data_IF_450234077011
#
_entry.id   IF_450234077011
#
_cell.length_a   1.000
_cell.length_b   1.000
_cell.length_c   1.000
_cell.angle_alpha   90.00
_cell.angle_beta   90.00
_cell.angle_gamma   90.00
#
_symmetry.space_group_name_H-M   'P 1'
#
loop_
_entity.id
_entity.type
_entity.pdbx_description
1 polymer ?
#
# COMPACT_ATOMS: atom_id res chain seq x y z
N UNK A 1 7.14 7.07 -0.52
CA UNK A 1 7.48 5.86 -1.06
C UNK A 1 5.95 5.17 -1.65
N UNK A 2 5.65 4.37 -2.48
CA UNK A 2 4.33 3.89 -2.52
C UNK A 2 4.20 2.28 -2.79
N UNK A 3 3.62 1.45 -2.33
CA UNK A 3 3.35 0.22 -2.80
C UNK A 3 1.81 -0.03 -1.84
N UNK A 4 1.31 -1.31 -2.48
CA UNK A 4 0.60 -2.03 -2.20
C UNK A 4 0.20 -3.16 -1.28
N UNK A 5 -0.78 -3.97 -0.77
CA UNK A 5 -0.29 -5.12 0.22
C UNK A 5 -2.11 -5.75 -0.46
N UNK A 6 -2.16 -6.71 -0.79
CA UNK A 6 -3.77 -7.77 -0.94
C UNK A 6 -4.41 -7.74 0.39
N UNK A 7 -5.70 -7.24 0.22
CA UNK A 7 -6.43 -7.54 1.74
C UNK A 7 -7.45 -8.54 1.34
N UNK A 8 -7.17 -9.75 1.63
CA UNK A 8 -8.27 -10.40 1.50
C UNK A 8 -9.29 -10.85 2.13
N UNK A 9 -10.88 -10.78 1.59
CA UNK A 9 -11.97 -11.03 2.33
C UNK A 9 -12.57 -12.35 2.84
N UNK A 10 -12.24 -12.97 1.39
CA UNK A 10 -12.80 -14.49 1.68
C UNK A 10 -11.78 -15.41 0.56
N UNK A 11 -11.40 -16.70 0.78
CA UNK A 11 -10.95 -17.73 -0.24
C UNK A 11 -11.45 -17.42 -1.79
N UNK A 12 -10.91 -17.96 -2.70
CA UNK A 12 -11.18 -18.06 -3.98
C UNK A 12 -11.90 -18.63 -4.27
N UNK A 13 -12.43 -20.04 -3.48
CA UNK A 13 -13.34 -20.85 -3.60
C UNK A 13 -14.65 -20.34 -3.31
N UNK A 14 -14.74 -18.99 -2.56
CA UNK A 14 -16.14 -18.97 -1.91
C UNK A 14 -16.41 -17.70 -2.79
N UNK A 15 -15.81 -17.24 -4.20
CA UNK A 15 -16.32 -16.24 -4.83
C UNK A 15 -17.55 -15.91 -4.85
N UNK A 16 -18.47 -16.84 -4.88
CA UNK A 16 -19.93 -16.64 -5.44
C UNK A 16 -20.99 -17.10 -4.04
N UNK A 17 -20.19 -17.93 -3.37
CA UNK A 17 -20.96 -17.99 -2.01
C UNK A 17 -20.80 -16.47 -1.05
N UNK A 18 -19.93 -16.16 -0.95
CA UNK A 18 -19.30 -14.67 0.04
C UNK A 18 -20.31 -13.89 -0.01
N UNK A 19 -21.26 -13.39 1.18
CA UNK A 19 -21.85 -12.11 1.18
C UNK A 19 -20.74 -10.78 1.83
N UNK A 20 -19.41 -11.15 2.16
CA UNK A 20 -18.55 -10.03 2.47
C UNK A 20 -18.63 -8.72 1.87
N UNK A 21 -18.91 -7.59 2.12
CA UNK A 21 -18.41 -6.45 1.62
C UNK A 21 -19.29 -6.37 0.20
N UNK A 22 -20.45 -7.19 -0.03
CA UNK A 22 -21.43 -7.07 -0.58
C UNK A 22 -22.61 -5.91 -0.85
N UNK A 23 -22.96 -4.97 -0.37
CA UNK A 23 -23.76 -4.22 -0.06
C UNK A 23 -24.06 -3.34 -0.87
N UNK A 24 -23.19 -2.78 -1.64
CA UNK A 24 -22.82 -2.21 -3.00
C UNK A 24 -21.88 -2.77 -4.31
N UNK A 25 -22.74 -3.23 -5.36
CA UNK A 25 -21.65 -3.50 -6.28
C UNK A 25 -20.40 -3.07 -6.89
N UNK A 26 -19.96 -1.18 -6.75
CA UNK A 26 -19.41 -0.41 -6.81
C UNK A 26 -18.26 -0.72 -5.75
N UNK A 27 -18.43 -1.31 -4.67
CA UNK A 27 -17.58 -1.79 -3.52
C UNK A 27 -17.41 -3.00 -3.00
N UNK A 28 -18.21 -3.81 -4.09
CA UNK A 28 -17.92 -5.27 -3.98
C UNK A 28 -16.79 -5.71 -4.11
N UNK A 29 -16.25 -6.74 -3.23
CA UNK A 29 -14.33 -7.71 -3.40
C UNK A 29 -14.77 -8.14 -4.71
N UNK A 30 -13.06 -8.10 -5.46
CA UNK A 30 -12.99 -8.42 -6.71
C UNK A 30 -11.93 -9.66 -6.73
N UNK A 31 -11.68 -10.34 -7.79
CA UNK A 31 -11.02 -10.94 -7.70
C UNK A 31 -9.33 -10.59 -7.85
N UNK A 32 -8.28 -10.94 -7.54
CA UNK A 32 -6.93 -10.55 -7.66
C UNK A 32 -5.62 -11.76 -7.15
N UNK A 33 -4.83 -11.62 -7.98
CA UNK A 33 -3.53 -12.48 -7.73
C UNK A 33 -2.35 -11.80 -7.06
N UNK A 34 -2.11 -12.64 -5.76
CA UNK A 34 -0.90 -12.26 -5.42
C UNK A 34 0.28 -12.85 -5.66
N UNK A 35 0.93 -12.02 -6.57
CA UNK A 35 2.35 -12.48 -6.55
C UNK A 35 3.25 -13.60 -6.07
N UNK A 36 3.92 -12.72 -4.03
CA UNK A 36 3.96 -13.02 -3.55
C UNK A 36 4.11 -14.33 -3.14
N UNK A 37 2.41 -14.87 -3.03
CA UNK A 37 2.19 -15.68 -2.24
C UNK A 37 1.56 -17.27 -3.49
N UNK A 38 1.32 -16.39 -4.85
CA UNK A 38 1.53 -17.47 -6.47
C UNK A 38 -0.17 -17.73 -6.12
N UNK A 39 -1.04 -17.41 -5.42
CA UNK A 39 -2.23 -17.83 -5.44
C UNK A 39 -3.51 -16.36 -5.46
N UNK A 40 -4.36 -16.77 -6.16
CA UNK A 40 -5.39 -16.29 -6.70
C UNK A 40 -5.86 -15.77 -4.98
N UNK A 41 -7.26 -14.44 -4.69
CA UNK A 41 -7.49 -14.23 -3.97
C UNK A 41 -8.99 -13.49 -4.25
N UNK A 42 -10.10 -13.06 -3.31
CA UNK A 42 -10.91 -12.38 -3.14
C UNK A 42 -10.81 -11.11 -2.20
N UNK A 43 -11.08 -9.82 -2.96
CA UNK A 43 -10.74 -8.85 -1.88
C UNK A 43 -10.30 -7.51 -2.82
N UNK A 44 -9.32 -6.60 -1.47
CA UNK A 44 -9.35 -5.53 -1.91
C UNK A 44 -7.24 -5.17 -2.20
N UNK A 45 -7.15 -4.25 -2.39
CA UNK A 45 -5.49 -3.87 -2.50
C UNK A 45 -5.94 -2.47 -1.25
N UNK A 46 -4.57 -2.67 -0.52
CA UNK A 46 -4.03 -1.59 0.27
C UNK A 46 -2.93 -0.68 -0.31
N UNK A 47 -3.24 0.13 -0.57
CA UNK A 47 -2.15 1.46 -1.07
C UNK A 47 -1.90 2.24 -0.15
N UNK A 48 -0.58 2.56 0.37
CA UNK A 48 0.18 3.18 1.01
C UNK A 48 1.04 4.22 0.77
N UNK A 49 0.80 5.26 0.78
CA UNK A 49 1.94 6.15 0.71
C UNK A 49 3.19 6.58 1.98
N UNK A 50 3.86 6.27 2.22
CA UNK A 50 5.03 6.34 3.17
C UNK A 50 6.38 6.91 3.21
N UNK A 51 6.72 8.22 4.06
CA UNK A 51 7.96 8.77 3.95
C UNK A 51 9.23 8.11 3.42
N UNK A 52 10.36 8.21 3.79
CA UNK A 52 11.76 7.58 3.42
C UNK A 52 11.90 7.16 4.93
N UNK A 53 11.26 7.80 6.25
CA UNK A 53 11.45 7.54 7.60
C UNK A 53 10.17 6.74 7.82
N UNK A 54 8.96 5.99 6.93
CA UNK A 54 8.42 4.75 6.90
C UNK A 54 7.00 5.91 7.70
N UNK A 55 6.97 7.07 8.01
CA UNK A 55 5.62 7.65 8.39
C UNK A 55 4.68 7.43 6.82
N UNK A 56 3.32 7.45 7.47
CA UNK A 56 2.11 7.61 6.73
C UNK A 56 1.91 8.81 6.30
N UNK A 57 1.69 9.00 4.70
CA UNK A 57 1.13 9.88 3.83
C UNK A 57 -0.77 9.74 4.01
N UNK A 58 -0.46 8.89 2.95
CA UNK A 58 -1.55 8.56 2.26
C UNK A 58 -1.98 7.05 2.39
N UNK A 59 -3.34 6.18 2.44
CA UNK A 59 -3.90 5.13 2.15
C UNK A 59 -5.18 5.24 1.31
N UNK A 60 -5.02 4.31 0.42
CA UNK A 60 -6.51 3.81 -0.19
C UNK A 60 -6.78 2.46 -0.10
N UNK A 61 -8.13 2.42 -0.76
CA UNK A 61 -8.67 0.94 -0.72
C UNK A 61 -9.01 0.66 -1.84
N UNK A 62 -8.60 -0.30 -3.11
CA UNK A 62 -9.18 -0.67 -4.53
C UNK A 62 -9.68 -1.97 -4.75
N UNK A 63 -10.68 -2.57 -5.55
CA UNK A 63 -10.61 -3.83 -5.92
C UNK A 63 -9.11 -4.32 -6.04
N UNK A 64 -9.37 -5.28 -5.75
CA UNK A 64 -8.08 -6.18 -6.17
C UNK A 64 -7.54 -6.63 -7.49
N UNK A 65 -8.94 -6.45 -8.49
CA UNK A 65 -8.92 -6.47 -9.83
C UNK A 65 -8.34 -5.13 -10.68
N UNK A 66 -8.05 -4.46 -9.75
CA UNK A 66 -7.59 -2.87 -10.25
C UNK A 66 -5.80 -3.42 -10.05
N UNK A 67 -5.66 -2.23 -11.18
CA UNK A 67 -4.23 -2.19 -11.66
C UNK A 67 -3.57 -1.75 -11.31
N UNK A 68 -2.63 -1.45 -10.26
CA UNK A 68 -1.39 -0.49 -9.42
C UNK A 68 -1.33 0.87 -10.25
N UNK A 69 -1.62 0.85 -11.25
CA UNK A 69 -1.10 1.86 -12.67
C UNK A 69 -2.26 2.70 -12.64
N UNK A 70 -3.38 2.01 -12.27
CA UNK A 70 -4.26 2.94 -12.09
C UNK A 70 -4.64 4.39 -10.93
N UNK A 71 -4.10 3.23 -9.96
CA UNK A 71 -4.23 3.87 -8.50
C UNK A 71 -3.04 5.29 -8.95
N UNK A 72 -2.33 5.23 -10.01
CA UNK A 72 -1.81 6.92 -9.83
C UNK A 72 -2.78 8.04 -10.35
N UNK A 73 -3.48 7.53 -10.61
CA UNK A 73 -4.74 8.88 -10.86
C UNK A 73 -5.26 9.21 -9.59
N UNK A 74 -5.59 8.40 -8.38
CA UNK A 74 -5.67 8.98 -7.18
C UNK A 74 -4.25 9.73 -6.96
N UNK A 75 -3.49 9.06 -6.90
CA UNK A 75 -2.14 9.82 -6.31
C UNK A 75 -2.55 11.44 -6.47
N UNK A 76 -2.79 11.85 -7.72
CA UNK A 76 -3.15 13.27 -7.69
C UNK A 76 -3.89 14.11 -7.06
N UNK A 77 -4.61 13.41 -6.42
CA UNK A 77 -6.12 13.79 -4.97
C UNK A 77 -5.21 13.50 -3.74
N UNK A 78 -3.77 12.88 -3.57
CA UNK A 78 -3.73 12.87 -2.12
C UNK A 78 -2.51 14.20 -1.53
N UNK A 79 -2.52 15.23 -2.38
CA UNK A 79 -1.76 16.09 -2.03
C UNK A 79 -0.25 16.14 -1.67
N UNK A 80 0.13 14.64 -2.58
CA UNK A 80 1.43 14.97 -3.21
C UNK A 80 2.18 15.89 -4.01
N UNK A 81 2.96 16.86 -3.65
CA UNK A 81 3.24 17.69 -4.86
C UNK A 81 4.74 17.93 -5.06
N UNK A 82 5.33 18.20 -5.80
CA UNK A 82 6.91 18.37 -6.11
C UNK A 82 8.05 17.35 -5.11
N UNK A 83 7.85 16.89 -5.87
CA UNK A 83 8.62 15.16 -4.69
C UNK A 83 8.60 14.30 -5.41
N UNK A 84 9.57 13.28 -5.03
CA UNK A 84 10.24 12.27 -5.79
C UNK A 84 9.51 11.00 -5.23
N UNK A 85 9.08 9.89 -5.95
CA UNK A 85 8.07 9.24 -5.49
C UNK A 85 8.71 7.76 -5.71
N UNK A 86 9.10 6.69 -5.23
CA UNK A 86 10.04 5.33 -5.57
C UNK A 86 8.21 4.70 -5.22
N UNK A 87 8.42 3.86 -6.38
CA UNK A 87 7.13 2.44 -6.26
C UNK A 87 7.41 1.67 -7.41
N UNK A 88 6.84 0.32 -7.22
CA UNK A 88 7.40 -0.74 -7.38
C UNK A 88 7.16 -0.88 -8.81
N UNK A 89 7.48 -2.25 -9.85
CA UNK A 89 7.35 -2.37 -11.03
C UNK A 89 5.74 -2.48 -11.65
N UNK A 90 5.30 -2.55 -10.49
CA UNK A 90 3.38 -2.79 -10.93
C UNK A 90 3.00 -1.21 -11.30
N UNK A 91 4.03 -0.47 -10.73
CA UNK A 91 3.35 0.84 -11.32
C UNK A 91 3.71 1.46 -12.10
N UNK A 92 4.72 0.69 -13.22
CA UNK A 92 5.36 1.19 -14.42
C UNK A 92 4.20 1.45 -15.36
N UNK A 93 4.58 3.19 -15.80
CA UNK A 93 3.26 3.22 -17.14
C UNK A 93 4.39 5.01 -17.67
N UNK A 94 4.76 4.44 -18.47
CA UNK A 94 5.33 5.96 -18.93
C UNK A 94 4.59 7.11 -19.60
N UNK A 95 3.17 6.89 -19.67
CA UNK A 95 1.99 8.27 -19.82
C UNK A 95 1.98 8.47 -18.12
N UNK A 96 1.59 7.55 -17.12
CA UNK A 96 0.94 7.89 -16.02
C UNK A 96 2.21 8.95 -15.51
N UNK A 97 3.24 8.21 -15.27
CA UNK A 97 4.27 9.12 -14.75
C UNK A 97 4.60 10.40 -15.62
N UNK A 98 4.53 10.68 -16.70
CA UNK A 98 4.24 11.93 -17.47
C UNK A 98 3.26 12.55 -16.60
N UNK A 99 2.01 11.88 -16.73
CA UNK A 99 0.95 12.32 -16.37
C UNK A 99 1.16 13.44 -14.83
N UNK A 100 1.53 12.62 -14.13
CA UNK A 100 1.84 13.07 -12.21
C UNK A 100 2.94 13.59 -12.43
N UNK A 101 3.89 14.18 -13.51
CA UNK A 101 5.01 14.81 -12.88
C UNK A 101 4.74 16.35 -13.58
N UNK A 102 3.45 16.25 -14.72
CA UNK A 102 2.95 17.43 -15.31
C UNK A 102 2.35 18.07 -14.51
N UNK A 103 1.08 17.55 -13.98
CA UNK A 103 -0.01 18.00 -13.03
C UNK A 103 0.18 17.91 -11.47
N UNK A 104 1.59 17.57 -11.20
CA UNK A 104 1.98 17.64 -9.81
C UNK A 104 2.75 17.91 -9.22
N UNK A 105 3.97 18.18 -10.18
CA UNK A 105 5.73 18.31 -10.27
C UNK A 105 6.02 16.56 -9.07
N UNK A 106 4.92 15.83 -9.51
CA UNK A 106 5.68 14.55 -8.89
C UNK A 106 6.73 13.71 -9.98
N UNK A 107 8.00 13.03 -9.32
CA UNK A 107 8.71 12.14 -9.85
C UNK A 107 8.94 11.14 -9.99
N UNK A 108 7.47 10.25 -10.41
CA UNK A 108 7.83 8.56 -10.14
C UNK A 108 8.83 8.09 -10.81
N UNK A 109 9.65 7.05 -10.05
CA UNK A 109 10.52 6.49 -10.45
C UNK A 109 10.44 4.85 -9.50
N UNK A 110 10.58 3.93 -10.69
CA UNK A 110 10.02 2.40 -10.49
C UNK A 110 11.74 1.53 -11.38
N UNK A 111 11.51 0.56 -10.97
CA UNK A 111 12.95 -0.44 -11.42
C UNK A 111 12.43 -0.54 -13.27
N UNK A 112 13.04 -0.64 -13.62
CA UNK A 112 13.54 -1.02 -15.03
C UNK A 112 13.00 -2.57 -15.05
N UNK A 113 12.43 -3.44 -16.08
CA UNK A 113 12.25 -4.26 -16.51
C UNK A 113 13.76 -4.81 -17.09
N UNK A 114 14.40 -6.01 -16.80
CA UNK A 114 15.27 -6.21 -17.55
C UNK A 114 15.64 -6.39 -18.58
N UNK A 115 14.63 -6.91 -19.57
CA UNK A 115 14.50 -6.80 -21.18
C UNK A 115 13.62 -5.11 -21.62
N UNK A 116 13.77 -4.04 -20.96
CA UNK A 116 13.59 -3.00 -21.34
C UNK A 116 14.67 -1.93 -22.67
N UNK A 117 15.10 -1.72 -23.23
CA UNK A 117 15.46 -1.17 -24.04
C UNK A 117 16.23 -0.20 -22.97
N UNK A 118 17.83 0.08 -22.89
CA UNK A 118 18.27 1.28 -22.04
C UNK A 118 17.96 0.77 -20.56
N UNK A 119 17.93 -0.82 -20.01
CA UNK A 119 18.14 -0.99 -18.66
C UNK A 119 19.21 -0.70 -18.01
N UNK A 120 19.21 -0.27 -16.93
CA UNK A 120 20.27 -0.30 -15.88
C UNK A 120 19.40 -0.20 -14.24
N UNK A 121 20.67 -1.10 -13.51
CA UNK A 121 20.15 -1.38 -12.08
C UNK A 121 19.74 -0.31 -11.76
N UNK A 122 18.41 -0.11 -10.43
CA UNK A 122 17.93 0.83 -10.01
C UNK A 122 18.77 1.04 -8.43
N UNK A 123 19.08 1.79 -8.28
CA UNK A 123 20.13 2.90 -7.42
C UNK A 123 19.97 1.91 -5.93
N UNK A 124 21.08 1.40 -5.20
CA UNK A 124 20.71 0.89 -4.44
C UNK A 124 19.96 1.37 -3.23
N UNK A 125 20.49 2.81 -2.97
CA UNK A 125 19.84 3.85 -2.03
C UNK A 125 17.91 3.93 -2.28
N UNK A 126 17.54 3.63 -3.35
CA UNK A 126 16.26 3.30 -3.87
C UNK A 126 15.87 2.07 -3.66
N UNK A 127 16.52 0.90 -3.26
CA UNK A 127 16.15 -0.32 -3.01
C UNK A 127 16.09 -0.39 -1.31
N UNK A 128 17.51 0.02 -0.21
CA UNK A 128 16.84 0.56 1.21
C UNK A 128 15.58 1.30 1.11
N UNK A 129 15.80 2.44 0.76
CA UNK A 129 14.16 3.31 1.02
C UNK A 129 12.82 2.25 0.63
N UNK A 130 13.01 1.81 -0.31
CA UNK A 130 11.99 0.94 -0.66
C UNK A 130 11.37 -0.05 0.32
N UNK A 131 12.65 -1.15 1.11
CA UNK A 131 12.64 -1.95 2.04
C UNK A 131 11.67 -1.17 3.39
N UNK A 132 11.80 0.14 3.65
CA UNK A 132 10.94 0.37 4.43
C UNK A 132 9.75 0.05 4.65
N UNK A 133 8.56 0.72 3.38
CA UNK A 133 7.61 0.43 2.92
C UNK A 133 7.18 -1.45 3.26
N UNK A 134 7.82 -2.59 3.47
CA UNK A 134 7.51 -3.89 3.01
C UNK A 134 7.90 -3.70 4.80
N UNK A 135 8.90 -3.30 5.27
CA UNK A 135 8.66 -3.25 7.11
C UNK A 135 7.91 -2.96 7.78
N UNK A 136 6.92 -1.66 6.74
CA UNK A 136 5.59 -1.09 7.45
C UNK A 136 4.80 -2.43 7.36
N UNK A 137 4.33 -2.38 5.95
CA UNK A 137 3.35 -3.48 5.47
C UNK A 137 3.55 -4.99 6.55
N UNK A 138 4.89 -5.55 6.92
CA UNK A 138 5.25 -6.33 7.95
C UNK A 138 4.42 -6.11 9.54
N UNK A 139 4.96 -5.17 9.75
CA UNK A 139 4.45 -4.38 11.22
C UNK A 139 2.84 -4.26 11.03
N UNK A 140 2.05 -4.11 10.02
CA UNK A 140 0.53 -3.80 10.00
C UNK A 140 -0.08 -5.49 10.03
N UNK A 141 0.78 -6.43 9.63
CA UNK A 141 0.64 -7.86 8.93
C UNK A 141 0.11 -8.38 10.62
N UNK A 142 1.65 -8.48 11.12
CA UNK A 142 2.27 -9.88 12.26
C UNK A 142 1.97 -8.78 13.63
N UNK A 143 1.52 -7.46 13.85
CA UNK A 143 1.27 -6.93 15.12
C UNK A 143 -0.22 -6.46 15.26
N UNK A 144 -0.58 -5.83 13.78
CA UNK A 144 -1.99 -5.05 13.61
C UNK A 144 -2.68 -6.34 13.38
N UNK A 145 -2.27 -7.35 12.64
CA UNK A 145 -3.40 -8.23 12.32
C UNK A 145 -4.10 -7.41 10.77
N UNK A 146 -3.33 -6.93 9.94
CA UNK A 146 -4.32 -6.17 9.19
C UNK A 146 -4.97 -6.89 7.99
N UNK A 147 -4.65 -8.25 7.68
CA UNK A 147 -5.01 -9.37 6.70
C UNK A 147 -6.39 -10.07 7.55
N UNK A 148 -6.04 -10.28 8.96
CA UNK A 148 -7.83 -10.66 9.72
C UNK A 148 -8.31 -9.63 9.71
N UNK A 149 -8.70 -8.81 9.00
CA UNK A 149 -9.77 -8.06 9.32
C UNK A 149 -11.26 -8.34 9.78
N UNK A 150 -11.80 -9.12 9.32
CA UNK A 150 -12.97 -10.12 9.89
C UNK A 150 -14.30 -8.83 9.57
N UNK A 151 -13.91 -8.16 8.62
CA UNK A 151 -15.21 -6.91 8.19
C UNK A 151 -16.41 -7.81 7.46
N UNK A 152 -17.46 -7.24 7.62
CA UNK A 152 -18.36 -7.71 6.83
C UNK A 152 -19.06 -6.87 5.92
N UNK A 153 -18.93 -5.48 6.04
CA UNK A 153 -19.18 -4.54 5.06
C UNK A 153 -17.75 -3.37 4.60
N UNK A 154 -17.81 -3.16 3.45
CA UNK A 154 -16.84 -2.25 2.94
C UNK A 154 -16.19 -1.09 3.72
N UNK A 155 -17.55 -0.65 4.59
CA UNK A 155 -17.12 0.73 5.64
C UNK A 155 -16.39 0.39 6.79
N UNK A 156 -16.59 -1.03 7.31
CA UNK A 156 -16.17 -2.11 8.43
C UNK A 156 -14.91 -2.36 7.74
N UNK A 157 -14.23 -2.60 6.64
CA UNK A 157 -13.23 -2.84 6.04
C UNK A 157 -12.00 -1.67 6.24
N UNK A 158 -12.83 -0.93 5.85
CA UNK A 158 -11.81 0.76 5.69
C UNK A 158 -11.77 1.05 6.80
N UNK A 159 -13.17 0.98 7.70
CA UNK A 159 -12.40 1.83 9.21
C UNK A 159 -11.29 1.03 9.88
N UNK A 160 -11.72 -0.43 9.53
CA UNK A 160 -10.63 -1.38 10.91
C UNK A 160 -9.27 -0.53 9.97
N UNK A 161 -8.97 -1.35 8.78
CA UNK A 161 -7.69 -0.55 8.32
C UNK A 161 -6.87 0.88 8.54
N UNK A 162 -7.96 2.03 7.98
CA UNK A 162 -7.54 3.16 8.85
C UNK A 162 -7.22 2.83 10.11
N UNK A 163 -7.84 2.39 11.41
CA UNK A 163 -7.40 2.17 12.44
C UNK A 163 -6.33 1.74 12.82
N UNK A 164 -5.71 0.35 12.08
CA UNK A 164 -4.29 0.23 12.22
C UNK A 164 -3.61 0.97 11.58
N UNK A 165 -3.77 1.52 10.54
CA UNK A 165 -2.35 2.10 10.35
C UNK A 165 -2.62 3.50 11.17
N UNK A 166 -3.73 4.35 11.74
CA UNK A 166 -3.31 5.47 12.88
C UNK A 166 -2.81 4.73 13.82
N UNK A 167 -3.00 3.52 14.09
CA UNK A 167 -2.31 3.21 15.62
C UNK A 167 -0.52 2.51 15.08
N UNK A 168 -0.42 2.38 14.57
CA UNK A 168 1.43 2.43 14.03
C UNK A 168 1.50 3.75 14.04
N UNK A 169 0.93 5.41 13.33
CA UNK A 169 1.42 6.47 13.35
C UNK A 169 1.30 7.13 15.03
N UNK A 170 0.35 6.75 15.77
CA UNK A 170 0.17 6.76 16.60
C UNK A 170 1.58 6.62 17.87
N UNK A 171 2.25 4.95 17.77
CA UNK A 171 3.02 4.17 18.27
C UNK A 171 4.58 5.14 17.94
N UNK A 172 4.77 5.31 16.40
CA UNK A 172 5.61 6.56 16.02
C UNK A 172 5.77 7.31 16.65
N UNK A 173 4.47 8.01 16.95
CA UNK A 173 4.53 9.37 17.24
C UNK A 173 5.27 9.27 19.02
N UNK A 174 4.66 8.35 20.16
CA UNK A 174 5.32 8.04 21.38
C UNK A 174 6.94 7.57 20.87
N UNK A 175 7.16 7.13 20.18
CA UNK A 175 8.57 6.53 19.93
C UNK A 175 9.67 8.04 19.86
N UNK A 176 8.81 8.71 18.60
CA UNK A 176 9.69 9.97 18.47
C UNK A 176 9.90 11.03 19.97
N UNK A 177 8.52 11.02 20.52
CA UNK A 177 8.42 11.86 21.53
C UNK A 177 9.43 11.57 22.72
N UNK A 178 9.58 10.25 22.92
CA UNK A 178 10.16 9.22 23.89
C UNK A 178 12.32 8.83 23.40
N UNK A 179 12.29 9.98 22.06
CA UNK A 179 13.36 9.35 21.86
C UNK A 179 14.08 8.36 21.23
N UNK A 180 13.11 7.74 20.77
CA UNK A 180 13.46 6.67 20.42
C UNK A 180 13.63 6.06 19.03
N UNK A 181 13.50 5.01 18.02
CA UNK A 181 13.42 4.81 17.01
C UNK A 181 12.25 4.67 16.28
N UNK A 182 11.90 5.23 15.29
CA UNK A 182 10.09 5.86 15.20
C UNK A 182 9.83 4.27 14.64
N UNK A 183 10.26 3.43 14.15
CA UNK A 183 9.43 2.13 13.91
C UNK A 183 9.63 0.87 14.83
N UNK A 184 10.44 1.05 16.10
CA UNK A 184 10.19 0.01 16.83
C UNK A 184 8.84 0.09 17.37
N UNK A 185 7.84 -0.04 17.27
CA UNK A 185 6.71 -0.14 17.24
C UNK A 185 5.76 -1.03 18.28
N UNK A 186 7.00 -2.00 18.43
CA UNK A 186 6.63 -3.17 19.14
C UNK A 186 6.64 -2.64 20.29
N UNK A 187 7.58 -1.97 20.73
CA UNK A 187 8.32 -1.38 22.40
C UNK A 187 7.87 0.14 22.51
N UNK A 188 6.71 0.16 21.68
CA UNK A 188 6.58 2.09 21.85
C UNK A 188 5.55 1.68 23.46
N UNK A 189 5.56 1.63 23.84
CA UNK A 189 4.20 1.38 24.94
C UNK A 189 5.27 1.15 26.48
N UNK A 190 6.42 0.14 26.27
CA UNK A 190 7.21 -0.58 27.39
C UNK A 190 8.28 1.13 27.80
N UNK A 191 7.89 0.77 29.09
CA UNK A 191 8.34 2.30 29.93
C UNK A 191 9.95 1.63 30.02
#
# INVERSE_FOLDING_TARGET
>A
MVDSIPIPVAHIAREYATKICREHLETAPDKGYSATLGQYYLGYKLHLVVTLNGVFHSMDLTKASVHNIQYLKDLKHSGLQDCLLLADKGYLSSQGQLDLFLSKGIELQTPMRRNQKGYHPWPVTFKKARRRVETIFAQLCDQLMLKRNYAKTFDGLTTRSISKVTAVTFLQYLNKQNERPINHIKHALAT
#
